data_IF_752042388626
#
_entry.id   IF_752042388626
#
_cell.length_a   1.000
_cell.length_b   1.000
_cell.length_c   1.000
_cell.angle_alpha   90.00
_cell.angle_beta   90.00
_cell.angle_gamma   90.00
#
_symmetry.space_group_name_H-M   'P 1'
#
loop_
_entity.id
_entity.type
_entity.pdbx_description
1 polymer ?
#
# COMPACT_ATOMS: atom_id res chain seq x y z
N UNK A 1 -12.52 -13.32 -1.01
CA UNK A 1 -12.44 -12.81 0.68
C UNK A 1 -12.55 -10.95 0.07
N UNK A 2 -13.28 -10.03 1.35
CA UNK A 2 -13.49 -9.09 0.61
C UNK A 2 -11.89 -8.17 0.80
N UNK A 3 -12.34 -6.91 -0.25
CA UNK A 3 -11.03 -5.81 0.22
C UNK A 3 -10.69 -5.42 1.15
N UNK A 4 -12.07 -5.10 2.15
CA UNK A 4 -11.80 -4.74 3.78
C UNK A 4 -10.98 -5.71 4.86
N UNK A 5 -11.41 -7.08 4.76
CA UNK A 5 -10.69 -8.25 5.44
C UNK A 5 -8.91 -8.29 5.35
N UNK A 6 -8.71 -7.76 3.76
CA UNK A 6 -7.69 -8.22 3.02
C UNK A 6 -6.85 -6.96 4.09
N UNK A 7 -7.23 -5.35 3.76
CA UNK A 7 -6.76 -4.59 4.33
C UNK A 7 -6.56 -4.83 5.98
N UNK A 8 -7.61 -5.11 6.94
CA UNK A 8 -7.24 -5.55 8.37
C UNK A 8 -6.25 -6.68 8.09
N UNK A 9 -6.27 -7.50 7.44
CA UNK A 9 -4.88 -8.86 7.74
C UNK A 9 -3.43 -7.93 7.54
N UNK A 10 -2.95 -7.04 6.54
CA UNK A 10 -1.90 -6.44 6.07
C UNK A 10 -1.91 -5.78 7.33
N UNK A 11 -2.61 -4.28 7.91
CA UNK A 11 -2.95 -3.92 8.94
C UNK A 11 -2.05 -4.59 10.10
N UNK A 12 -2.50 -5.96 10.50
CA UNK A 12 -2.28 -6.93 11.68
C UNK A 12 -0.95 -7.21 11.46
N UNK A 13 0.08 -7.35 10.23
CA UNK A 13 1.01 -7.60 9.87
C UNK A 13 2.05 -6.56 10.48
N UNK A 14 1.52 -5.23 9.85
CA UNK A 14 2.45 -4.25 10.14
C UNK A 14 2.25 -4.22 11.48
N UNK A 15 1.28 -4.28 12.55
CA UNK A 15 1.79 -4.10 13.51
C UNK A 15 2.20 -4.94 14.51
N UNK A 16 2.97 -6.23 14.24
CA UNK A 16 3.91 -7.15 14.44
C UNK A 16 5.33 -6.39 14.34
N UNK A 17 5.65 -5.66 13.12
CA UNK A 17 6.82 -5.57 12.40
C UNK A 17 7.78 -4.71 13.46
N UNK A 18 8.65 -4.44 13.31
CA UNK A 18 9.85 -3.51 14.30
C UNK A 18 9.45 -2.42 14.25
N UNK A 19 9.40 -0.89 15.13
CA UNK A 19 9.07 0.35 15.11
C UNK A 19 9.99 0.97 13.63
N UNK A 20 11.20 0.53 13.25
CA UNK A 20 11.66 0.76 11.58
C UNK A 20 11.08 0.93 10.77
N UNK A 21 10.83 -0.78 10.34
CA UNK A 21 10.42 -1.43 9.50
C UNK A 21 8.74 -0.87 9.47
N UNK A 22 7.76 -0.66 10.59
CA UNK A 22 6.83 0.22 10.40
C UNK A 22 6.97 1.31 9.81
N UNK A 23 7.99 2.24 10.15
CA UNK A 23 8.05 3.63 10.16
C UNK A 23 8.07 3.57 7.94
N UNK A 24 9.00 2.74 8.11
CA UNK A 24 9.25 2.54 6.30
C UNK A 24 7.84 2.12 5.74
N UNK A 25 7.03 1.15 6.18
CA UNK A 25 5.51 1.28 5.44
C UNK A 25 4.72 2.24 5.23
N UNK A 26 4.42 2.93 6.68
CA UNK A 26 3.67 3.95 6.91
C UNK A 26 4.08 5.34 5.64
N UNK A 27 5.57 5.13 5.39
CA UNK A 27 6.30 6.12 4.40
C UNK A 27 6.19 5.39 2.91
N UNK A 28 6.37 4.75 2.54
CA UNK A 28 5.69 4.24 1.25
C UNK A 28 4.10 4.25 1.16
N UNK A 29 3.34 4.04 2.11
CA UNK A 29 1.68 4.31 2.22
C UNK A 29 2.03 5.87 1.60
N UNK A 30 2.21 6.78 2.41
CA UNK A 30 2.08 7.85 2.39
C UNK A 30 2.72 8.37 0.94
N UNK A 31 3.49 7.86 0.57
CA UNK A 31 4.03 8.45 -1.17
C UNK A 31 3.20 8.02 -2.10
N UNK A 32 2.86 6.58 -1.92
CA UNK A 32 1.83 5.84 -3.21
C UNK A 32 0.50 6.65 -3.19
N UNK A 33 0.09 7.13 -1.80
CA UNK A 33 -1.45 8.08 -1.49
C UNK A 33 -0.90 9.35 -2.34
N UNK A 34 -0.06 10.53 -2.10
CA UNK A 34 0.48 11.48 -2.55
C UNK A 34 0.36 11.03 -4.03
N UNK A 35 1.10 10.49 -4.59
CA UNK A 35 1.06 10.12 -6.16
C UNK A 35 -0.40 9.83 -6.97
N UNK A 36 -1.18 9.31 -6.09
CA UNK A 36 -2.42 8.67 -6.28
C UNK A 36 -3.38 10.14 -6.31
N UNK A 37 -3.03 10.97 -5.58
CA UNK A 37 -3.43 12.64 -5.39
C UNK A 37 -3.48 13.32 -6.34
N UNK A 38 -2.41 12.90 -7.10
CA UNK A 38 -2.25 14.20 -8.28
C UNK A 38 -2.80 14.43 -9.26
N UNK A 39 -3.35 13.07 -9.84
CA UNK A 39 -4.77 13.20 -11.03
C UNK A 39 -5.48 11.78 -10.75
N UNK A 40 -6.27 11.97 -11.34
CA UNK A 40 -7.04 11.26 -11.87
C UNK A 40 -5.84 9.49 -12.77
N UNK A 41 -5.50 10.17 -13.42
CA UNK A 41 -4.49 9.33 -14.25
C UNK A 41 -3.38 8.48 -13.33
N UNK A 42 -2.93 9.42 -12.44
CA UNK A 42 -1.82 8.96 -11.24
C UNK A 42 -2.29 7.97 -10.39
N UNK A 43 -3.77 8.23 -10.17
CA UNK A 43 -4.61 6.63 -9.21
C UNK A 43 -4.56 5.52 -9.92
N UNK A 44 -5.08 5.80 -11.27
CA UNK A 44 -4.65 4.74 -12.10
C UNK A 44 -3.51 4.39 -12.52
N UNK A 45 -2.26 4.75 -12.58
CA UNK A 45 -1.22 4.50 -12.41
C UNK A 45 -0.71 3.98 -11.25
N UNK A 46 -0.68 4.31 -9.89
CA UNK A 46 -0.58 3.83 -8.91
C UNK A 46 -1.07 2.28 -8.74
N UNK A 47 -2.29 2.44 -8.92
CA UNK A 47 -3.47 0.73 -8.85
C UNK A 47 -2.46 -0.11 -9.87
N UNK A 48 -2.20 0.31 -10.54
CA UNK A 48 -1.44 -0.64 -11.83
C UNK A 48 0.04 -1.23 -11.29
N UNK A 49 1.07 -0.39 -11.12
CA UNK A 49 1.69 -0.65 -10.11
C UNK A 49 1.81 -1.48 -9.19
N UNK A 50 0.89 -1.36 -8.40
CA UNK A 50 0.92 -2.13 -7.13
C UNK A 50 0.39 -3.40 -7.35
N UNK A 51 -0.79 -3.65 -8.29
CA UNK A 51 -1.41 -4.76 -8.94
C UNK A 51 -0.24 -5.47 -9.79
N UNK A 52 0.31 -5.10 -10.49
CA UNK A 52 1.99 -5.56 -11.34
C UNK A 52 3.08 -5.98 -10.09
N UNK A 53 3.24 -5.34 -8.53
CA UNK A 53 4.31 -5.51 -7.78
C UNK A 53 3.55 -7.28 -7.23
N UNK A 54 1.97 -7.07 -7.01
CA UNK A 54 1.38 -8.22 -6.18
C UNK A 54 1.46 -9.57 -6.99
N UNK A 55 1.66 -9.28 -8.61
CA UNK A 55 1.81 -10.23 -9.53
C UNK A 55 3.17 -11.04 -9.63
N UNK A 56 4.17 -10.23 -9.50
CA UNK A 56 6.00 -10.45 -9.33
C UNK A 56 6.33 -11.28 -8.02
N UNK A 57 5.54 -11.08 -6.87
CA UNK A 57 5.94 -11.36 -5.83
C UNK A 57 5.66 -12.57 -5.43
#
# INVERSE_FOLDING_TARGET
>A
MSAKSEYYQIKGMVSDMPPDEQAEVELAVREVTEIAQRSPAAMVGAILAMTKLAMDA
#
